data_IF_233002792912
#
_entry.id   IF_233002792912
#
_cell.length_a   1.000
_cell.length_b   1.000
_cell.length_c   1.000
_cell.angle_alpha   90.00
_cell.angle_beta   90.00
_cell.angle_gamma   90.00
#
_symmetry.space_group_name_H-M   'P 1'
#
loop_
_entity.id
_entity.type
_entity.pdbx_description
1 polymer ?
#
# COMPACT_ATOMS: atom_id res chain seq x y z
N UNK A 1 5.48 13.69 -13.30
CA UNK A 1 4.61 13.52 -14.19
C UNK A 1 4.88 14.19 -15.65
N UNK A 2 4.84 13.59 -16.60
CA UNK A 2 4.98 14.42 -17.79
C UNK A 2 3.95 15.25 -18.14
N UNK A 3 4.42 16.03 -18.68
CA UNK A 3 3.03 17.06 -19.06
C UNK A 3 2.82 17.09 -20.98
N UNK A 4 3.48 16.12 -21.58
CA UNK A 4 3.28 15.05 -22.33
C UNK A 4 1.94 14.34 -22.83
N UNK A 5 1.59 14.18 -24.33
CA UNK A 5 0.35 13.59 -24.35
C UNK A 5 1.03 12.32 -25.27
N UNK A 6 0.33 11.34 -25.38
CA UNK A 6 1.17 10.25 -26.11
C UNK A 6 -0.30 9.67 -26.88
N UNK A 7 -0.40 9.97 -27.85
CA UNK A 7 -0.82 9.40 -29.05
C UNK A 7 -0.38 7.79 -29.38
N UNK A 8 -1.64 7.18 -29.35
CA UNK A 8 -0.56 5.44 -30.09
C UNK A 8 -1.84 5.50 -31.36
N UNK A 9 -0.79 4.79 -32.19
CA UNK A 9 -1.99 4.87 -33.43
C UNK A 9 -2.19 3.15 -34.04
N UNK A 10 -3.49 3.13 -34.37
CA UNK A 10 -3.83 1.79 -34.39
C UNK A 10 -3.86 1.12 -36.15
N UNK A 11 -3.69 0.17 -36.16
CA UNK A 11 -3.83 -0.79 -37.85
C UNK A 11 -4.13 -1.53 -37.36
N UNK A 12 -5.80 -2.03 -37.40
CA UNK A 12 -6.50 -2.92 -36.51
C UNK A 12 -6.25 -2.79 -35.48
N UNK A 13 -5.51 -4.15 -34.88
CA UNK A 13 -5.26 -4.41 -33.77
C UNK A 13 -3.43 -4.61 -33.40
N UNK A 14 -2.94 -3.86 -34.23
CA UNK A 14 -1.60 -3.84 -34.44
C UNK A 14 -1.24 -2.29 -34.01
N UNK A 15 -0.44 -2.00 -33.38
CA UNK A 15 0.68 -0.21 -32.66
C UNK A 15 1.17 -0.33 -33.93
N UNK A 16 0.55 0.65 -35.28
CA UNK A 16 1.50 1.70 -36.24
C UNK A 16 2.43 2.62 -35.61
N UNK A 17 2.13 3.19 -34.60
CA UNK A 17 3.09 4.32 -34.25
C UNK A 17 2.79 4.58 -32.81
N UNK A 18 3.86 5.34 -32.40
CA UNK A 18 3.23 5.82 -31.26
C UNK A 18 4.20 7.33 -31.03
N UNK A 19 3.22 8.23 -30.35
CA UNK A 19 4.03 9.73 -30.81
C UNK A 19 3.74 10.67 -29.79
N UNK A 20 4.65 11.01 -28.98
CA UNK A 20 4.45 12.29 -28.03
C UNK A 20 4.21 13.32 -28.49
N UNK A 21 3.13 13.85 -28.20
CA UNK A 21 2.27 15.77 -28.72
C UNK A 21 2.83 16.39 -27.28
N UNK A 22 3.13 17.57 -28.08
CA UNK A 22 2.95 19.01 -26.83
C UNK A 22 1.52 19.14 -26.48
N UNK A 23 1.37 19.22 -25.06
CA UNK A 23 0.28 19.59 -23.98
C UNK A 23 -0.64 20.45 -24.72
N UNK A 24 -0.38 21.46 -25.26
CA UNK A 24 -0.74 22.72 -25.35
C UNK A 24 -1.32 22.89 -26.85
N UNK A 25 -0.30 22.77 -27.59
CA UNK A 25 -0.52 23.13 -28.87
C UNK A 25 -0.98 21.67 -30.25
N UNK A 26 -0.79 20.44 -29.49
CA UNK A 26 -1.53 19.18 -30.05
C UNK A 26 -0.04 18.76 -31.12
N UNK A 27 0.87 19.46 -31.26
CA UNK A 27 1.74 19.44 -31.96
C UNK A 27 2.55 17.89 -31.90
N UNK A 28 2.98 17.62 -32.79
CA UNK A 28 3.89 16.01 -32.70
C UNK A 28 4.98 16.60 -32.46
N UNK A 29 5.91 16.36 -31.52
CA UNK A 29 6.77 15.82 -30.61
C UNK A 29 8.13 15.36 -31.51
N UNK A 30 8.11 14.13 -31.32
CA UNK A 30 8.84 12.48 -31.47
C UNK A 30 7.91 11.43 -31.31
N UNK A 31 8.32 10.72 -32.66
CA UNK A 31 7.53 9.23 -32.31
C UNK A 31 8.99 8.54 -31.82
N UNK A 32 8.35 7.35 -31.23
CA UNK A 32 8.77 6.60 -30.17
C UNK A 32 8.62 5.03 -30.15
N UNK A 33 9.34 4.36 -30.40
CA UNK A 33 9.19 2.71 -30.15
C UNK A 33 8.82 1.80 -29.16
N UNK A 34 8.98 2.70 -28.25
CA UNK A 34 8.35 1.86 -26.73
C UNK A 34 8.16 3.34 -26.05
N UNK A 35 7.00 3.10 -25.26
CA UNK A 35 6.58 4.06 -23.97
C UNK A 35 6.32 3.12 -23.28
N UNK A 36 6.69 3.28 -21.47
CA UNK A 36 6.02 2.92 -20.78
C UNK A 36 5.02 3.26 -20.26
N UNK A 37 4.02 2.82 -19.62
CA UNK A 37 2.86 3.80 -19.59
C UNK A 37 3.17 2.75 -17.98
N UNK A 38 2.84 3.94 -17.00
CA UNK A 38 2.87 3.39 -15.39
C UNK A 38 1.59 3.41 -14.93
N UNK A 39 1.06 2.56 -13.92
CA UNK A 39 -0.10 2.73 -12.93
C UNK A 39 -0.23 4.33 -12.78
N UNK A 40 -1.99 4.99 -13.01
CA UNK A 40 -2.03 6.08 -12.38
C UNK A 40 -2.73 5.85 -11.05
N UNK A 41 -2.59 4.70 -10.39
CA UNK A 41 -3.37 4.06 -8.59
C UNK A 41 -2.24 3.20 -8.56
N UNK A 42 -1.83 3.38 -7.16
CA UNK A 42 -0.67 2.76 -6.15
C UNK A 42 -0.64 1.46 -6.04
N UNK A 43 -2.40 0.89 -5.81
CA UNK A 43 -2.68 -0.16 -5.59
C UNK A 43 -3.11 -0.73 -7.14
N UNK A 44 -2.49 -1.39 -7.70
CA UNK A 44 -2.69 -2.49 -8.70
C UNK A 44 -2.37 -4.09 -8.19
N UNK A 45 -3.48 -4.83 -8.41
CA UNK A 45 -3.28 -6.36 -7.68
C UNK A 45 -3.96 -7.31 -8.67
N UNK A 46 -2.75 -8.15 -8.89
CA UNK A 46 -3.89 -9.07 -9.92
C UNK A 46 -4.24 -10.21 -9.42
N UNK A 47 -5.45 -10.42 -10.60
CA UNK A 47 -6.54 -11.03 -10.17
C UNK A 47 -6.84 -12.09 -9.10
N UNK A 48 -5.96 -13.07 -9.23
CA UNK A 48 -5.82 -14.32 -8.67
C UNK A 48 -5.20 -14.17 -7.04
N UNK A 49 -4.28 -12.94 -6.70
CA UNK A 49 -3.64 -12.50 -5.56
C UNK A 49 -4.88 -11.97 -5.03
N UNK A 50 -6.22 -10.82 -5.63
CA UNK A 50 -7.18 -10.17 -5.04
C UNK A 50 -7.98 -11.61 -4.53
N UNK A 51 -8.71 -12.95 -4.99
CA UNK A 51 -9.33 -13.78 -5.05
C UNK A 51 -8.84 -14.60 -3.76
N UNK A 52 -7.49 -14.50 -3.43
CA UNK A 52 -6.70 -15.30 -2.55
C UNK A 52 -7.00 -14.19 -1.06
N UNK A 53 -6.79 -12.56 -1.42
CA UNK A 53 -7.05 -11.86 -0.23
C UNK A 53 -8.34 -11.82 0.20
N UNK A 54 -9.17 -11.49 -0.90
CA UNK A 54 -10.93 -11.72 -0.20
C UNK A 54 -11.21 -12.46 0.94
N UNK A 55 -10.64 -13.57 0.13
CA UNK A 55 -11.27 -15.58 0.87
C UNK A 55 -10.58 -14.91 2.12
N UNK A 56 -9.25 -14.57 2.50
CA UNK A 56 -8.35 -14.43 3.59
C UNK A 56 -9.21 -13.56 4.42
N UNK A 57 -9.93 -12.21 4.15
CA UNK A 57 -10.50 -11.29 4.55
C UNK A 57 -11.60 -12.10 5.31
N UNK A 58 -11.94 -12.97 4.54
CA UNK A 58 -13.53 -13.18 4.90
C UNK A 58 -13.49 -13.90 5.85
N UNK A 59 -12.41 -14.96 6.16
CA UNK A 59 -11.96 -15.85 7.00
C UNK A 59 -11.86 -15.46 8.35
N UNK A 60 -11.31 -14.38 8.53
CA UNK A 60 -10.46 -13.39 9.27
C UNK A 60 -11.70 -12.37 9.88
N UNK A 61 -12.74 -12.30 9.32
CA UNK A 61 -14.09 -11.55 9.67
C UNK A 61 -14.60 -12.65 10.28
N UNK A 62 -15.18 -13.52 9.68
CA UNK A 62 -16.06 -14.49 10.92
C UNK A 62 -15.36 -14.71 11.63
N UNK A 63 -14.26 -15.07 12.26
CA UNK A 63 -13.25 -15.80 13.49
C UNK A 63 -13.63 -14.61 14.14
N UNK A 64 -13.33 -13.06 13.73
CA UNK A 64 -13.22 -11.78 14.78
C UNK A 64 -14.81 -11.78 15.39
N UNK A 65 -15.56 -11.72 14.48
CA UNK A 65 -17.34 -11.07 14.59
C UNK A 65 -17.81 -12.89 15.88
N UNK A 66 -17.22 -13.58 15.48
CA UNK A 66 -17.33 -14.24 17.01
C UNK A 66 -16.89 -13.78 18.27
N UNK A 67 -16.15 -13.14 18.62
CA UNK A 67 -15.40 -12.38 19.56
C UNK A 67 -15.84 -10.99 20.13
N UNK A 68 -16.30 -10.55 19.36
CA UNK A 68 -16.94 -8.80 19.34
C UNK A 68 -18.58 -9.28 19.82
N UNK A 69 -18.78 -8.06 20.58
CA UNK A 69 -20.42 -7.62 21.08
C UNK A 69 -21.00 -7.05 20.10
N UNK A 70 -22.15 -7.03 20.61
CA UNK A 70 -23.18 -7.02 19.03
C UNK A 70 -23.33 -6.05 18.25
N UNK A 71 -22.95 -4.57 19.07
CA UNK A 71 -22.98 -3.39 18.17
C UNK A 71 -21.48 -3.47 17.37
N UNK A 72 -20.58 -3.58 18.01
CA UNK A 72 -19.15 -3.74 17.35
C UNK A 72 -18.54 -4.97 16.20
N UNK A 73 -19.38 -5.93 16.72
CA UNK A 73 -19.88 -6.64 15.44
C UNK A 73 -20.44 -6.33 14.27
N UNK A 74 -22.23 -5.80 14.57
CA UNK A 74 -22.52 -5.25 13.20
C UNK A 74 -22.09 -3.95 12.44
N UNK A 75 -21.13 -3.21 13.16
CA UNK A 75 -20.40 -2.35 12.12
C UNK A 75 -19.40 -3.10 11.86
N UNK A 76 -18.61 -3.53 12.37
CA UNK A 76 -17.54 -4.91 11.12
C UNK A 76 -17.76 -4.74 10.37
N UNK A 77 -18.96 -5.81 10.64
CA UNK A 77 -19.23 -6.59 9.22
C UNK A 77 -20.08 -5.58 8.77
N UNK A 78 -20.75 -5.18 8.50
CA UNK A 78 -21.24 -3.89 7.51
C UNK A 78 -19.74 -3.46 6.34
N UNK A 79 -19.18 -2.88 7.41
CA UNK A 79 -18.26 -2.13 7.15
C UNK A 79 -17.04 -3.08 6.30
N UNK A 80 -17.19 -3.88 6.37
CA UNK A 80 -15.56 -5.25 6.13
C UNK A 80 -16.47 -5.67 5.05
N UNK A 81 -17.71 -5.86 4.77
CA UNK A 81 -18.60 -6.77 3.48
C UNK A 81 -18.54 -5.79 2.40
N UNK A 82 -18.88 -3.87 2.75
CA UNK A 82 -18.35 -3.03 1.56
C UNK A 82 -17.19 -2.83 0.81
N UNK A 83 -16.46 -2.83 2.23
CA UNK A 83 -14.68 -3.26 1.40
C UNK A 83 -14.42 -4.48 0.52
N UNK A 84 -15.28 -5.07 0.94
CA UNK A 84 -14.98 -6.38 -0.13
C UNK A 84 -15.46 -6.51 -1.40
N UNK A 85 -16.85 -5.90 -1.23
CA UNK A 85 -17.72 -5.57 -2.50
C UNK A 85 -16.69 -4.47 -3.44
N UNK A 86 -16.56 -3.73 -3.03
CA UNK A 86 -15.73 -2.62 -2.81
C UNK A 86 -14.64 -3.02 -3.93
N UNK A 87 -13.68 -3.93 -3.35
CA UNK A 87 -12.37 -4.64 -3.95
C UNK A 87 -12.85 -5.88 -4.81
N UNK A 88 -13.58 -6.29 -4.82
CA UNK A 88 -14.09 -7.31 -5.69
C UNK A 88 -14.41 -6.64 -7.14
N UNK A 89 -15.20 -5.47 -7.08
CA UNK A 89 -16.07 -5.07 -8.40
C UNK A 89 -14.66 -3.74 -8.95
N UNK A 90 -14.23 -3.07 -8.19
CA UNK A 90 -13.04 -1.92 -8.72
C UNK A 90 -11.69 -2.23 -8.20
N UNK A 91 -11.49 -3.49 -7.70
CA UNK A 91 -9.91 -3.86 -7.24
C UNK A 91 -9.37 -3.11 -6.29
N UNK A 92 -10.01 -2.28 -5.51
CA UNK A 92 -9.80 -0.98 -4.66
C UNK A 92 -10.62 -0.50 -3.67
N UNK A 93 -10.86 -0.25 -2.40
CA UNK A 93 -11.43 0.51 -1.46
C UNK A 93 -10.71 1.58 -0.66
N UNK A 94 -11.41 2.28 0.12
CA UNK A 94 -11.05 3.43 0.77
C UNK A 94 -10.63 2.71 2.51
N UNK A 95 -9.22 2.99 2.56
CA UNK A 95 -8.36 2.21 3.61
C UNK A 95 -7.89 0.92 3.62
N UNK A 96 -7.86 0.75 2.09
CA UNK A 96 -6.94 -0.35 1.36
C UNK A 96 -6.20 -1.23 2.24
N UNK A 97 -5.10 -0.32 2.55
CA UNK A 97 -3.53 -0.55 3.39
C UNK A 97 -4.59 -1.52 4.43
N UNK A 98 -5.46 -1.04 4.96
CA UNK A 98 -5.38 -1.83 6.59
C UNK A 98 -5.88 -3.39 6.21
N UNK A 99 -5.68 -3.96 5.18
CA UNK A 99 -5.90 -4.97 4.67
C UNK A 99 -4.56 -5.72 4.01
N UNK A 100 -3.78 -5.00 3.87
CA UNK A 100 -2.16 -5.32 2.64
C UNK A 100 -1.88 -6.69 3.17
N UNK A 101 -2.00 -7.04 4.65
CA UNK A 101 -1.08 -8.19 4.82
C UNK A 101 -1.47 -9.22 4.55
N UNK A 102 -3.18 -9.30 3.73
CA UNK A 102 -3.90 -10.06 2.77
C UNK A 102 -3.06 -10.39 1.17
N UNK A 103 -3.35 -9.27 0.89
CA UNK A 103 -2.44 -9.01 -0.42
C UNK A 103 -1.18 -9.58 -0.60
N UNK A 104 -0.36 -8.79 0.37
CA UNK A 104 1.39 -9.10 0.36
C UNK A 104 1.37 -10.98 0.42
N UNK A 105 0.41 -11.51 1.37
CA UNK A 105 0.76 -12.89 2.04
C UNK A 105 1.97 -12.93 2.91
N UNK A 106 1.91 -11.72 4.23
CA UNK A 106 2.54 -11.87 4.88
C UNK A 106 2.17 -12.43 6.15
N UNK A 107 2.83 -12.94 6.99
CA UNK A 107 2.07 -13.59 8.59
C UNK A 107 1.78 -12.55 9.14
N UNK A 108 0.82 -12.76 10.39
CA UNK A 108 0.44 -12.23 11.32
C UNK A 108 1.54 -11.72 12.32
N UNK A 109 1.71 -10.00 12.01
CA UNK A 109 2.67 -9.66 13.19
C UNK A 109 4.12 -9.08 12.71
N UNK A 110 4.10 -9.40 11.30
CA UNK A 110 4.71 -8.87 10.27
C UNK A 110 4.74 -8.11 9.84
N UNK A 111 5.52 -6.48 9.36
CA UNK A 111 5.52 -5.11 8.99
C UNK A 111 5.58 -5.59 7.73
N UNK A 112 4.86 -3.92 7.40
CA UNK A 112 4.48 -3.73 5.89
C UNK A 112 5.82 -3.71 5.19
N UNK A 113 6.32 -3.35 4.00
CA UNK A 113 7.39 -3.35 2.89
C UNK A 113 7.40 -1.89 2.99
N UNK A 114 8.49 -1.34 3.12
CA UNK A 114 8.93 0.42 3.73
C UNK A 114 10.48 0.23 2.81
N UNK A 115 10.21 1.82 2.31
CA UNK A 115 11.24 2.43 1.36
C UNK A 115 12.36 1.51 0.99
N UNK A 116 12.46 1.22 2.38
CA UNK A 116 14.35 0.64 2.89
C UNK A 116 14.26 -1.13 2.14
N UNK A 117 12.74 -1.54 2.15
CA UNK A 117 13.16 -2.64 1.11
C UNK A 117 13.74 -3.09 -0.23
N UNK A 118 13.21 -1.34 -0.54
CA UNK A 118 13.87 -1.41 -2.09
C UNK A 118 14.94 -1.16 -2.14
N UNK A 119 16.04 -1.12 -1.67
CA UNK A 119 16.94 -0.67 -1.87
C UNK A 119 18.04 -1.93 -1.73
N UNK A 120 18.96 -1.71 -2.34
CA UNK A 120 19.81 -2.78 -2.33
C UNK A 120 20.30 -3.68 -1.08
N UNK A 121 21.28 -4.40 -1.08
CA UNK A 121 22.53 -4.54 0.47
C UNK A 121 22.84 -3.59 0.56
N UNK A 122 23.64 -2.96 0.29
CA UNK A 122 24.62 -2.05 0.23
C UNK A 122 23.80 -0.02 -0.16
N UNK A 123 23.63 0.30 0.96
CA UNK A 123 23.25 1.87 0.98
C UNK A 123 23.71 2.46 1.79
N UNK A 124 23.62 3.68 1.65
CA UNK A 124 24.06 4.76 3.13
C UNK A 124 22.96 5.28 2.87
N UNK A 125 22.31 5.09 4.80
CA UNK A 125 21.26 5.99 4.79
C UNK A 125 22.06 7.20 6.08
N UNK A 126 21.64 9.08 5.23
CA UNK A 126 22.02 9.84 6.08
C UNK A 126 20.31 10.12 6.77
N UNK A 127 20.58 10.45 8.14
CA UNK A 127 19.61 11.29 8.97
C UNK A 127 20.03 12.39 9.67
N UNK A 128 19.29 12.96 9.15
CA UNK A 128 19.22 14.51 9.00
C UNK A 128 18.07 15.16 10.29
N UNK A 129 18.85 15.96 11.01
CA UNK A 129 18.10 16.42 12.06
C UNK A 129 17.72 15.30 13.26
N UNK A 130 18.75 14.36 13.72
CA UNK A 130 18.97 12.87 14.17
C UNK A 130 18.39 13.16 15.53
N UNK A 131 19.10 14.63 16.09
CA UNK A 131 18.22 14.84 17.70
C UNK A 131 16.85 14.69 17.82
N UNK A 132 16.07 14.54 16.40
CA UNK A 132 14.47 14.93 16.56
C UNK A 132 14.12 13.67 16.30
N UNK A 133 14.69 13.05 14.92
CA UNK A 133 14.04 11.82 14.21
C UNK A 133 14.22 10.77 14.86
N UNK A 134 15.42 10.45 15.48
CA UNK A 134 15.52 8.87 15.80
C UNK A 134 14.36 9.15 17.45
N UNK A 135 14.07 10.15 18.01
CA UNK A 135 12.97 9.90 19.00
C UNK A 135 11.85 9.59 18.49
N UNK A 136 11.25 10.41 17.16
CA UNK A 136 9.88 10.03 16.99
C UNK A 136 10.04 9.25 16.22
N UNK A 137 11.22 7.87 15.73
CA UNK A 137 11.32 6.54 15.01
C UNK A 137 10.69 5.70 16.52
N UNK A 138 11.42 6.09 17.59
CA UNK A 138 11.11 5.25 19.07
C UNK A 138 9.59 5.20 19.11
N UNK A 139 9.16 6.67 18.93
CA UNK A 139 7.88 6.37 19.51
C UNK A 139 6.67 6.12 18.42
N UNK A 140 6.70 6.10 17.37
CA UNK A 140 6.07 5.63 16.20
C UNK A 140 5.25 4.83 15.91
N UNK A 141 5.75 3.04 16.34
CA UNK A 141 5.36 1.88 16.42
C UNK A 141 4.25 1.92 17.52
N UNK A 142 4.64 2.81 18.83
CA UNK A 142 3.35 2.53 20.09
C UNK A 142 2.29 3.44 19.76
N UNK A 143 2.82 4.68 19.33
CA UNK A 143 1.63 5.38 18.62
C UNK A 143 0.40 4.79 17.58
N UNK A 144 1.45 4.33 16.84
CA UNK A 144 0.15 4.09 15.43
C UNK A 144 -0.51 2.13 16.26
N UNK A 145 0.26 1.61 17.27
CA UNK A 145 -0.34 0.62 17.88
C UNK A 145 -2.05 1.41 18.46
N UNK A 146 -1.28 1.88 19.82
CA UNK A 146 -2.81 2.37 20.44
C UNK A 146 -3.79 2.62 19.40
N UNK A 147 -3.87 3.73 18.34
CA UNK A 147 -4.88 4.26 17.98
C UNK A 147 -5.38 3.48 17.07
N UNK A 148 -4.46 2.14 16.59
CA UNK A 148 -5.57 1.02 15.92
C UNK A 148 -6.02 -0.15 16.83
N UNK A 149 -5.31 0.14 18.08
CA UNK A 149 -5.84 -0.76 18.72
C UNK A 149 -7.28 -0.93 19.13
N UNK A 150 -7.78 0.91 19.59
CA UNK A 150 -9.19 1.62 19.47
C UNK A 150 -10.17 1.29 18.44
N UNK A 151 -9.75 1.35 17.24
CA UNK A 151 -10.29 1.24 16.44
C UNK A 151 -10.65 -0.49 15.89
N UNK A 152 -9.79 -1.42 16.43
CA UNK A 152 -10.09 -2.66 16.46
C UNK A 152 -11.35 -3.05 17.35
N UNK A 153 -10.53 -2.60 18.65
CA UNK A 153 -11.50 -2.88 19.92
C UNK A 153 -12.93 -2.43 19.79
N UNK A 154 -13.48 -1.37 18.75
CA UNK A 154 -15.01 -1.20 18.91
C UNK A 154 -15.28 -0.89 17.54
N UNK A 155 -14.82 -2.27 16.84
CA UNK A 155 -15.38 -2.84 15.61
C UNK A 155 -15.12 -2.34 14.45
N UNK A 156 -14.28 -1.19 14.29
CA UNK A 156 -13.69 -0.51 13.02
C UNK A 156 -13.01 -0.97 12.11
N UNK A 157 -12.21 -1.48 12.78
CA UNK A 157 -11.32 -2.26 11.48
C UNK A 157 -10.60 -4.10 11.89
N UNK A 158 -10.46 -4.86 10.98
CA UNK A 158 -9.98 -6.27 11.39
C UNK A 158 -8.66 -6.22 11.98
N UNK A 159 -8.85 -7.15 12.85
CA UNK A 159 -7.12 -7.20 13.82
C UNK A 159 -5.71 -7.46 12.42
N UNK A 160 -5.88 -7.73 11.61
CA UNK A 160 -4.89 -7.81 10.32
C UNK A 160 -4.88 -6.18 10.38
N UNK A 161 -5.73 -4.86 10.45
CA UNK A 161 -4.86 -3.47 10.71
C UNK A 161 -3.58 -3.29 11.30
N UNK A 162 -3.21 -4.28 12.18
CA UNK A 162 -2.12 -4.03 12.99
C UNK A 162 -0.98 -4.26 12.10
N UNK A 163 -0.83 -5.16 11.20
CA UNK A 163 -0.02 -5.18 10.66
C UNK A 163 0.42 -4.30 9.17
N UNK A 164 0.01 -3.61 8.69
CA UNK A 164 0.37 -2.27 8.27
C UNK A 164 0.62 -1.10 8.91
N UNK A 165 1.88 -0.92 9.73
CA UNK A 165 2.01 -0.89 11.10
C UNK A 165 4.03 0.04 10.34
N UNK A 166 4.37 1.04 10.97
CA UNK A 166 5.41 1.61 11.04
C UNK A 166 6.71 0.72 11.73
N UNK A 167 7.80 0.04 11.25
CA UNK A 167 8.87 -0.47 11.87
C UNK A 167 8.77 -0.24 13.36
N UNK A 168 9.17 -1.41 14.19
CA UNK A 168 9.40 -1.37 15.35
C UNK A 168 11.36 -0.34 15.56
N UNK A 169 11.16 0.16 16.12
CA UNK A 169 13.13 0.83 16.07
C UNK A 169 14.04 -0.36 15.91
N UNK A 170 14.10 -1.53 16.25
CA UNK A 170 14.49 -2.76 16.40
C UNK A 170 14.67 -3.41 14.95
N UNK A 171 13.68 -3.09 14.45
CA UNK A 171 13.44 -3.79 13.29
C UNK A 171 14.21 -2.78 12.11
N UNK A 172 13.71 -1.44 12.25
CA UNK A 172 14.77 -0.17 11.62
C UNK A 172 15.93 -0.81 11.51
N UNK A 173 16.58 -0.86 12.72
CA UNK A 173 17.81 -0.69 13.27
C UNK A 173 18.49 -2.07 12.72
N UNK A 174 18.12 -3.31 12.20
CA UNK A 174 18.28 -4.09 11.91
C UNK A 174 18.68 -3.98 9.90
N UNK A 175 17.94 -3.13 9.39
CA UNK A 175 17.78 -2.68 8.07
C UNK A 175 18.92 -1.57 7.93
N UNK A 176 20.17 -1.04 8.66
CA UNK A 176 20.80 -0.52 8.85
C UNK A 176 22.04 -0.86 8.69
N UNK A 177 22.86 -0.89 8.06
CA UNK A 177 24.88 -0.61 8.07
C UNK A 177 25.30 0.22 7.62
N UNK A 178 24.89 1.32 7.11
CA UNK A 178 26.28 2.23 7.13
C UNK A 178 25.42 3.73 7.27
N UNK A 179 25.23 4.37 8.03
CA UNK A 179 24.63 5.24 8.41
C UNK A 179 25.46 6.55 8.81
N UNK A 180 24.98 7.97 8.85
CA UNK A 180 25.56 9.24 9.55
C UNK A 180 24.41 9.76 9.67
N UNK A 181 24.73 10.28 11.28
CA UNK A 181 23.63 11.26 12.09
C UNK A 181 24.34 12.54 11.45
N UNK A 182 23.22 13.91 11.03
CA UNK A 182 23.66 14.75 11.02
C UNK A 182 22.48 15.60 12.08
N UNK A 183 23.18 16.38 12.62
CA UNK A 183 22.07 17.56 13.84
C UNK A 183 22.49 18.44 13.59
#
# INVERSE_FOLDING_TARGET
YSQDIIRISLFGDEIEKITILDNMSLDEKKDVEIFKIFPAKHYLIAKDIRDKAVKSIKSELKKTLSTLPELEKQRLEMRTKYDLEMIEELGYCSGIENYSRHFDGRNPGEPAFCLLDFYGKEFLLVIDESHVTLPQLHGMYKGDYSRKKSLIDYGFRLPSAFDNRPLKFEEFEKKLKDVIFVS
#
